data_IF_730854249572
#
_entry.id   IF_730854249572
#
_cell.length_a   1.000
_cell.length_b   1.000
_cell.length_c   1.000
_cell.angle_alpha   90.00
_cell.angle_beta   90.00
_cell.angle_gamma   90.00
#
_symmetry.space_group_name_H-M   'P 1'
#
loop_
_entity.id
_entity.type
_entity.pdbx_description
1 polymer ?
#
# COMPACT_ATOMS: atom_id res chain seq x y z
N UNK A 1 22.56 -9.95 -34.69
CA UNK A 1 22.41 -11.27 -33.56
C UNK A 1 21.31 -10.62 -32.56
N UNK A 2 20.10 -11.46 -32.69
CA UNK A 2 19.18 -11.25 -31.72
C UNK A 2 19.14 -12.38 -31.08
N UNK A 3 19.88 -12.23 -29.64
CA UNK A 3 20.13 -13.42 -28.61
C UNK A 3 18.63 -13.64 -28.24
N UNK A 4 18.18 -14.95 -28.37
CA UNK A 4 17.01 -15.04 -27.50
C UNK A 4 17.11 -14.99 -25.96
N UNK A 5 15.99 -14.31 -25.53
CA UNK A 5 16.19 -14.40 -23.95
C UNK A 5 15.55 -15.91 -23.63
N UNK A 6 16.50 -16.18 -22.32
CA UNK A 6 16.07 -17.62 -21.75
C UNK A 6 14.33 -17.43 -21.30
N UNK A 7 13.71 -18.47 -21.77
CA UNK A 7 12.22 -18.70 -21.74
C UNK A 7 12.31 -18.99 -20.24
N UNK A 8 11.30 -17.77 -19.64
CA UNK A 8 11.37 -17.98 -18.12
C UNK A 8 10.14 -19.58 -17.52
N UNK A 9 10.95 -20.51 -17.01
CA UNK A 9 10.20 -22.06 -16.91
C UNK A 9 8.86 -21.23 -16.01
N UNK A 10 8.81 -20.32 -15.34
CA UNK A 10 8.13 -20.38 -14.48
C UNK A 10 7.18 -18.94 -14.77
N UNK A 11 6.99 -18.52 -15.85
CA UNK A 11 5.96 -17.44 -16.67
C UNK A 11 4.58 -17.71 -16.67
N UNK A 12 4.13 -19.23 -17.16
CA UNK A 12 2.95 -19.72 -17.09
C UNK A 12 2.32 -19.62 -15.61
N UNK A 13 2.77 -20.15 -14.43
CA UNK A 13 2.24 -20.51 -13.27
C UNK A 13 2.26 -18.99 -12.80
N UNK A 14 3.10 -18.46 -12.87
CA UNK A 14 2.73 -16.61 -12.53
C UNK A 14 1.90 -16.18 -13.18
N UNK A 15 1.59 -16.34 -14.27
CA UNK A 15 0.40 -15.47 -15.15
C UNK A 15 -1.24 -15.84 -14.81
N UNK A 16 -1.04 -17.56 -14.22
CA UNK A 16 -2.17 -18.16 -13.64
C UNK A 16 -2.40 -17.32 -12.06
N UNK A 17 -0.98 -17.27 -10.90
CA UNK A 17 -1.54 -16.68 -9.98
C UNK A 17 -1.66 -15.35 -10.12
N UNK A 18 -1.53 -14.30 -10.92
CA UNK A 18 -1.57 -13.02 -11.38
C UNK A 18 -2.92 -12.70 -11.70
N UNK A 19 -3.93 -13.73 -12.88
CA UNK A 19 -4.98 -13.67 -13.16
C UNK A 19 -6.09 -14.08 -11.98
N UNK A 20 -5.45 -15.32 -10.90
CA UNK A 20 -6.30 -16.01 -10.40
C UNK A 20 -6.64 -14.28 -9.56
N UNK A 21 -5.76 -14.08 -8.77
CA UNK A 21 -5.37 -12.85 -7.35
C UNK A 21 -6.39 -11.48 -8.36
N UNK A 22 -6.67 -11.51 -9.32
CA UNK A 22 -7.38 -10.12 -10.38
C UNK A 22 -8.49 -10.82 -10.32
N UNK A 23 -9.10 -12.02 -10.22
CA UNK A 23 -10.34 -12.11 -10.71
C UNK A 23 -11.04 -12.40 -8.95
N UNK A 24 -10.23 -12.67 -7.68
CA UNK A 24 -10.63 -12.91 -6.62
C UNK A 24 -10.85 -11.61 -6.57
N UNK A 25 -9.90 -10.11 -6.57
CA UNK A 25 -10.14 -8.94 -6.07
C UNK A 25 -11.08 -8.16 -6.67
N UNK A 26 -11.17 -8.65 -7.90
CA UNK A 26 -12.23 -7.75 -8.74
C UNK A 26 -13.38 -8.07 -8.18
N UNK A 27 -14.18 -8.48 -7.68
CA UNK A 27 -15.63 -8.14 -7.02
C UNK A 27 -15.24 -7.47 -5.57
N UNK A 28 -13.95 -7.70 -5.41
CA UNK A 28 -13.94 -6.59 -4.11
C UNK A 28 -13.68 -4.88 -4.45
N UNK A 29 -13.16 -4.89 -5.26
CA UNK A 29 -13.39 -3.73 -5.99
C UNK A 29 -15.28 -3.39 -6.36
N UNK A 30 -15.74 -4.06 -7.14
CA UNK A 30 -17.12 -3.45 -7.49
C UNK A 30 -17.96 -3.37 -5.95
N UNK A 31 -17.55 -4.65 -5.12
CA UNK A 31 -18.41 -4.50 -3.67
C UNK A 31 -18.05 -3.17 -2.86
N UNK A 32 -16.91 -2.65 -3.32
CA UNK A 32 -16.13 -1.35 -2.50
C UNK A 32 -17.14 -0.64 -3.35
N UNK A 33 -17.79 0.68 -2.54
CA UNK A 33 -18.67 1.48 -3.05
C UNK A 33 -17.47 2.51 -3.80
N UNK A 34 -16.25 2.48 -4.79
CA UNK A 34 -15.42 3.06 -5.24
C UNK A 34 -15.68 3.18 -6.43
N UNK A 35 -16.59 4.91 -6.89
CA UNK A 35 -16.20 4.83 -7.71
C UNK A 35 -15.85 6.25 -7.61
N UNK A 36 -14.48 6.03 -8.33
CA UNK A 36 -13.44 6.72 -8.79
C UNK A 36 -14.33 8.41 -9.61
N UNK A 37 -14.86 7.86 -10.52
CA UNK A 37 -15.31 8.96 -10.73
C UNK A 37 -16.35 10.37 -10.69
N UNK A 38 -16.40 10.08 -9.23
CA UNK A 38 -17.46 10.63 -8.20
C UNK A 38 -16.44 12.00 -7.92
N UNK A 39 -14.91 11.21 -7.77
CA UNK A 39 -14.09 12.02 -7.74
C UNK A 39 -13.71 13.30 -8.19
N UNK A 40 -13.97 13.29 -9.57
CA UNK A 40 -13.94 14.18 -10.30
C UNK A 40 -15.29 15.30 -11.07
N UNK A 41 -16.70 14.66 -10.29
CA UNK A 41 -17.36 15.29 -10.21
C UNK A 41 -17.18 16.76 -10.18
N UNK A 42 -17.51 17.63 -10.50
CA UNK A 42 -17.28 19.52 -10.28
C UNK A 42 -18.22 19.96 -9.15
N UNK A 43 -18.99 19.49 -8.80
CA UNK A 43 -19.29 19.69 -7.43
C UNK A 43 -18.71 18.86 -6.10
N UNK A 44 -18.19 17.98 -6.29
CA UNK A 44 -17.64 17.29 -5.31
C UNK A 44 -15.84 17.81 -5.39
N UNK A 45 -15.48 17.90 -6.70
CA UNK A 45 -13.84 18.42 -6.46
C UNK A 45 -13.84 20.07 -6.19
N UNK A 46 -14.77 20.88 -6.47
CA UNK A 46 -14.70 22.37 -5.96
C UNK A 46 -15.11 22.07 -4.32
N UNK A 47 -16.00 20.91 -3.16
CA UNK A 47 -16.06 20.94 -2.34
C UNK A 47 -14.93 20.63 -1.51
N UNK A 48 -14.01 19.85 -1.72
CA UNK A 48 -12.78 19.05 -1.49
C UNK A 48 -11.80 20.18 -1.93
N UNK A 49 -11.66 20.95 -2.78
CA UNK A 49 -11.42 22.09 -3.04
C UNK A 49 -11.00 23.29 -2.17
N UNK A 50 -12.66 23.72 -1.86
CA UNK A 50 -12.61 24.49 -0.89
C UNK A 50 -11.97 23.94 0.77
N UNK A 51 -12.52 22.70 0.94
CA UNK A 51 -12.26 21.81 2.26
C UNK A 51 -10.43 22.07 2.66
N UNK A 52 -9.63 22.08 1.78
CA UNK A 52 -8.70 21.49 1.34
C UNK A 52 -8.03 22.91 1.52
N UNK A 53 -8.35 23.73 1.07
CA UNK A 53 -7.91 25.30 1.42
C UNK A 53 -8.95 25.58 3.01
N UNK A 54 -8.83 25.11 3.43
CA UNK A 54 -9.20 26.07 4.61
C UNK A 54 -8.37 25.27 5.90
N UNK A 55 -7.66 24.33 5.06
CA UNK A 55 -6.22 23.82 6.08
C UNK A 55 -4.71 24.39 5.77
N UNK A 56 -4.94 26.10 4.65
CA UNK A 56 -4.14 26.76 3.92
C UNK A 56 -4.31 28.17 4.60
N UNK A 57 -3.10 28.69 5.81
CA UNK A 57 -1.85 27.66 6.19
C UNK A 57 -1.96 27.33 7.02
N UNK A 58 -1.40 26.18 7.36
CA UNK A 58 -1.02 25.00 8.03
C UNK A 58 -1.20 25.32 9.39
N UNK A 59 -1.81 24.73 10.63
CA UNK A 59 -1.46 25.38 12.01
C UNK A 59 -0.24 25.10 12.58
N UNK A 60 0.43 26.14 13.02
CA UNK A 60 1.56 26.39 13.48
C UNK A 60 1.54 26.24 15.30
N UNK A 61 0.36 26.11 15.90
CA UNK A 61 -0.02 25.72 17.45
C UNK A 61 0.90 24.50 17.83
N UNK A 62 1.52 25.49 19.16
CA UNK A 62 2.85 24.29 20.17
C UNK A 62 2.10 22.70 20.29
N UNK A 63 0.94 22.96 20.59
CA UNK A 63 0.01 22.02 21.15
C UNK A 63 -0.38 20.91 19.74
N UNK A 64 -0.91 21.49 19.14
CA UNK A 64 -1.00 20.62 17.99
C UNK A 64 0.36 20.02 17.04
N UNK A 65 1.27 20.25 17.25
CA UNK A 65 2.92 20.06 16.68
C UNK A 65 2.81 19.34 17.53
N UNK A 66 3.22 19.08 18.54
CA UNK A 66 3.42 18.35 19.61
C UNK A 66 2.55 17.07 20.07
N UNK A 67 1.69 16.94 19.60
CA UNK A 67 0.49 16.01 19.41
C UNK A 67 0.63 15.08 18.02
N UNK A 68 0.72 16.17 16.64
CA UNK A 68 1.24 15.78 15.49
C UNK A 68 2.47 14.56 15.54
N UNK A 69 3.35 15.32 15.96
CA UNK A 69 4.93 14.53 16.21
C UNK A 69 4.55 13.20 17.11
N UNK A 70 3.96 13.05 17.72
CA UNK A 70 3.84 12.16 18.99
C UNK A 70 2.98 10.95 18.01
N UNK A 71 1.89 11.18 17.58
CA UNK A 71 0.70 10.75 16.55
C UNK A 71 1.80 10.24 15.50
N UNK A 72 3.04 10.87 14.85
CA UNK A 72 3.61 10.03 13.84
C UNK A 72 4.77 9.36 14.53
N UNK A 73 5.48 9.36 15.69
CA UNK A 73 6.23 8.47 16.33
C UNK A 73 5.52 7.26 16.79
N UNK A 74 4.19 6.98 17.04
CA UNK A 74 3.36 6.27 17.27
C UNK A 74 3.36 5.34 15.64
N UNK A 75 2.94 6.41 14.84
CA UNK A 75 3.03 5.18 13.71
C UNK A 75 4.44 4.52 13.22
N UNK A 76 5.59 5.45 13.52
CA UNK A 76 6.52 4.78 13.50
C UNK A 76 6.90 3.46 14.49
N UNK A 77 6.84 3.68 15.54
CA UNK A 77 6.41 2.71 16.74
C UNK A 77 6.20 1.35 15.91
N UNK A 78 4.89 1.22 15.81
CA UNK A 78 4.26 0.18 15.03
C UNK A 78 4.50 0.00 13.84
N UNK A 79 4.91 0.79 13.05
CA UNK A 79 5.50 0.41 11.55
C UNK A 79 6.90 -0.81 11.95
N UNK A 80 7.39 -0.17 13.24
CA UNK A 80 9.25 -0.51 13.28
C UNK A 80 8.89 -2.57 14.16
N UNK A 81 7.96 -2.12 15.34
CA UNK A 81 7.59 -3.14 16.08
C UNK A 81 7.11 -4.39 15.16
N UNK A 82 6.60 -3.94 13.96
CA UNK A 82 5.73 -5.26 13.39
C UNK A 82 6.83 -5.76 12.35
N UNK A 83 7.67 -4.60 11.50
CA UNK A 83 8.55 -5.34 10.80
C UNK A 83 9.85 -5.82 11.80
N UNK A 84 9.92 -5.49 12.76
CA UNK A 84 10.74 -6.75 13.54
C UNK A 84 10.24 -7.72 13.81
N UNK A 85 9.45 -7.99 14.55
CA UNK A 85 8.64 -9.35 14.34
C UNK A 85 8.53 -10.22 13.19
N UNK A 86 8.27 -9.27 11.88
CA UNK A 86 7.81 -10.26 10.70
C UNK A 86 9.32 -10.73 10.36
N UNK A 87 10.72 -9.95 10.61
CA UNK A 87 11.74 -10.40 10.46
C UNK A 87 12.66 -11.19 11.04
N UNK A 88 11.70 -11.72 12.42
CA UNK A 88 11.99 -12.63 13.25
C UNK A 88 11.32 -13.80 12.73
N UNK A 89 10.23 -13.93 11.71
CA UNK A 89 9.77 -15.39 11.75
C UNK A 89 10.09 -15.92 10.30
N UNK A 90 10.00 -14.65 9.25
CA UNK A 90 10.63 -14.46 7.79
C UNK A 90 12.01 -14.85 7.69
N UNK A 91 13.14 -14.59 8.82
CA UNK A 91 14.40 -15.16 8.66
C UNK A 91 14.58 -16.61 8.46
N UNK A 92 13.85 -17.25 9.95
CA UNK A 92 14.09 -18.91 9.49
C UNK A 92 13.02 -19.26 8.84
N UNK A 93 12.25 -19.14 8.34
CA UNK A 93 11.33 -19.64 7.13
C UNK A 93 12.12 -19.33 5.85
N UNK A 94 12.79 -18.22 5.45
CA UNK A 94 13.64 -18.48 3.90
C UNK A 94 14.76 -19.31 4.51
N UNK A 95 15.27 -19.36 5.78
CA UNK A 95 16.20 -20.22 5.52
C UNK A 95 15.95 -21.57 5.50
N UNK A 96 14.43 -21.97 5.98
CA UNK A 96 14.36 -23.54 6.04
C UNK A 96 13.50 -23.74 4.54
N UNK A 97 13.11 -22.95 3.85
CA UNK A 97 12.55 -22.93 2.60
C UNK A 97 13.69 -23.07 1.34
N UNK A 98 14.67 -22.64 1.75
CA UNK A 98 16.13 -22.40 0.96
C UNK A 98 16.57 -23.56 0.93
N UNK A 99 16.49 -24.59 2.04
CA UNK A 99 17.41 -25.78 2.64
C UNK A 99 18.90 -25.25 2.61
N UNK A 100 19.02 -24.33 3.14
CA UNK A 100 20.45 -23.45 3.35
C UNK A 100 20.82 -24.24 4.38
N UNK A 101 19.91 -25.23 5.33
CA UNK A 101 20.47 -25.88 6.60
C UNK A 101 20.40 -27.10 6.37
#
# INVERSE_FOLDING_TARGET
MLSRSPRDPAALPRLLITLLALLLLWPGLGLSELNLGVLFDGDNARSMGNFLADFWPPAHDGEFLALLGRATLETLAIATAGMSLALLIALPAALLASRAL
#
